data_IF_726136528399
#
_entry.id   IF_726136528399
#
_cell.length_a   1.000
_cell.length_b   1.000
_cell.length_c   1.000
_cell.angle_alpha   90.00
_cell.angle_beta   90.00
_cell.angle_gamma   90.00
#
_symmetry.space_group_name_H-M   'P 1'
#
loop_
_entity.id
_entity.type
_entity.pdbx_description
1 polymer ?
#
# COMPACT_ATOMS: atom_id res chain seq x y z
N UNK A 1 -6.17 0.15 18.70
CA UNK A 1 -5.78 -1.19 18.64
C UNK A 1 -6.64 -2.30 18.17
N UNK A 2 -6.66 -3.06 19.19
CA UNK A 2 -7.31 -4.45 19.76
C UNK A 2 -9.03 -4.19 19.46
N UNK A 3 -9.46 -2.47 19.74
CA UNK A 3 -11.43 -2.37 19.13
C UNK A 3 -11.43 -2.61 17.34
N UNK A 4 -10.58 -2.13 17.01
CA UNK A 4 -10.20 -1.96 15.18
C UNK A 4 -10.28 -3.34 14.85
N UNK A 5 -9.86 -4.28 15.29
CA UNK A 5 -10.04 -5.52 15.13
C UNK A 5 -11.33 -6.63 15.64
N UNK A 6 -11.82 -6.08 16.78
CA UNK A 6 -12.99 -6.38 17.28
C UNK A 6 -14.00 -6.12 16.38
N UNK A 7 -14.11 -4.44 15.95
CA UNK A 7 -14.89 -3.97 15.08
C UNK A 7 -15.08 -4.96 13.88
N UNK A 8 -13.73 -4.81 13.30
CA UNK A 8 -14.05 -5.79 11.96
C UNK A 8 -14.24 -7.25 12.00
N UNK A 9 -14.14 -7.81 12.87
CA UNK A 9 -14.37 -9.22 13.63
C UNK A 9 -16.47 -9.25 13.36
N UNK A 10 -16.88 -8.09 13.88
CA UNK A 10 -17.98 -8.07 14.00
C UNK A 10 -18.80 -7.41 13.21
N UNK A 11 -18.13 -6.98 11.78
CA UNK A 11 -18.32 -6.66 10.53
C UNK A 11 -18.73 -4.99 10.80
N UNK A 12 -18.85 -4.78 11.64
CA UNK A 12 -19.06 -3.12 11.87
C UNK A 12 -17.69 -2.38 11.28
N UNK A 13 -17.82 -2.40 10.04
CA UNK A 13 -16.44 -1.71 9.42
C UNK A 13 -16.48 -0.46 9.29
N UNK A 14 -17.63 0.56 9.68
CA UNK A 14 -17.56 2.33 10.03
C UNK A 14 -16.62 2.66 11.07
N UNK A 15 -16.97 1.61 12.31
CA UNK A 15 -16.08 1.39 13.63
C UNK A 15 -14.84 1.02 13.70
N UNK A 16 -14.33 0.15 12.73
CA UNK A 16 -13.03 0.01 12.45
C UNK A 16 -12.36 1.28 12.03
N UNK A 17 -13.04 1.64 10.93
CA UNK A 17 -12.44 2.94 10.49
C UNK A 17 -12.41 3.79 10.99
N UNK A 18 -12.99 4.58 11.98
CA UNK A 18 -12.95 5.35 12.74
C UNK A 18 -11.98 5.35 14.10
N UNK A 19 -11.76 4.49 14.18
CA UNK A 19 -11.00 4.15 15.62
C UNK A 19 -9.37 3.65 15.14
N UNK A 20 -9.93 3.57 13.83
CA UNK A 20 -7.94 3.28 12.83
C UNK A 20 -7.72 4.72 13.04
N UNK A 21 -8.26 5.65 12.01
CA UNK A 21 -7.96 7.28 11.72
C UNK A 21 -6.92 7.65 12.60
N UNK A 22 -7.28 7.58 13.91
CA UNK A 22 -6.16 8.77 14.83
C UNK A 22 -5.07 7.87 15.11
N UNK A 23 -4.94 6.73 15.05
CA UNK A 23 -3.80 6.06 15.07
C UNK A 23 -2.70 5.73 13.66
N UNK A 24 -3.69 5.76 12.38
CA UNK A 24 -3.04 6.14 11.45
C UNK A 24 -2.38 7.26 11.05
N UNK A 25 -3.13 8.38 12.03
CA UNK A 25 -2.30 9.86 11.96
C UNK A 25 -1.31 10.19 12.41
N UNK A 26 -1.19 9.12 13.64
CA UNK A 26 -0.29 9.65 15.10
C UNK A 26 1.22 8.61 13.96
N UNK A 27 1.41 7.84 13.59
CA UNK A 27 2.41 6.93 12.88
C UNK A 27 2.67 7.51 11.39
N UNK A 28 1.82 7.46 10.50
CA UNK A 28 1.95 8.40 9.36
C UNK A 28 1.77 9.62 8.88
N UNK A 29 3.08 10.26 8.40
CA UNK A 29 2.84 12.00 8.07
C UNK A 29 1.99 12.03 7.24
N UNK A 30 1.18 13.11 7.10
CA UNK A 30 0.50 13.21 5.69
C UNK A 30 1.68 13.98 5.22
N UNK A 31 1.16 13.81 3.30
CA UNK A 31 2.26 14.15 2.57
C UNK A 31 2.45 15.96 2.90
N UNK A 32 3.56 16.60 2.97
CA UNK A 32 3.69 17.97 2.70
C UNK A 32 2.90 18.31 0.97
N UNK A 33 2.13 19.49 1.70
CA UNK A 33 1.56 20.24 0.87
C UNK A 33 2.50 20.33 -0.27
N UNK A 34 3.56 20.65 -0.19
CA UNK A 34 4.68 21.47 -0.88
C UNK A 34 5.96 20.85 -1.07
N UNK A 35 6.21 20.41 -2.59
CA UNK A 35 7.48 19.85 -3.08
C UNK A 35 7.98 18.36 -3.08
N UNK A 36 7.98 18.21 -3.88
CA UNK A 36 8.87 16.70 -4.29
C UNK A 36 8.36 15.06 -3.88
N UNK A 37 7.03 14.94 -4.28
CA UNK A 37 6.59 13.45 -4.94
C UNK A 37 5.44 13.75 -5.80
N UNK A 38 5.54 14.36 -6.73
CA UNK A 38 4.48 14.09 -7.82
C UNK A 38 5.10 12.62 -9.15
N UNK A 39 4.71 12.00 -8.46
CA UNK A 39 4.59 10.68 -9.59
C UNK A 39 3.08 11.37 -10.19
N UNK A 40 3.43 12.26 -11.31
CA UNK A 40 1.85 12.33 -12.02
C UNK A 40 2.25 11.57 -13.46
N UNK A 41 1.56 10.76 -12.76
CA UNK A 41 0.75 9.57 -14.09
C UNK A 41 -0.45 10.26 -15.35
N UNK A 42 -0.06 11.54 -15.57
CA UNK A 42 -0.96 12.63 -16.15
C UNK A 42 -1.48 13.48 -15.39
N UNK A 43 -1.88 15.05 -15.79
CA UNK A 43 -2.44 15.87 -14.85
C UNK A 43 -3.32 15.62 -13.67
N UNK A 44 -4.14 14.59 -13.95
CA UNK A 44 -5.39 14.18 -13.62
C UNK A 44 -4.98 13.39 -12.41
N UNK A 45 -3.96 12.29 -11.73
CA UNK A 45 -3.25 11.91 -10.91
C UNK A 45 -2.37 12.29 -9.63
N UNK A 46 -2.41 12.45 -8.65
CA UNK A 46 -1.19 12.91 -7.85
C UNK A 46 -1.46 11.43 -6.48
N UNK A 47 -0.40 10.63 -6.81
CA UNK A 47 0.03 9.49 -6.02
C UNK A 47 1.28 10.29 -4.99
N UNK A 48 0.23 10.63 -3.85
CA UNK A 48 1.77 11.21 -2.62
C UNK A 48 1.86 10.21 -2.03
N UNK A 49 3.70 10.47 -1.65
CA UNK A 49 3.91 8.94 -1.12
C UNK A 49 4.11 9.34 0.45
N UNK A 50 3.11 8.48 1.34
CA UNK A 50 3.43 8.94 2.71
C UNK A 50 4.59 7.96 2.83
N UNK A 51 4.70 8.69 4.23
CA UNK A 51 6.07 8.71 4.79
C UNK A 51 5.60 8.36 5.98
N UNK A 52 6.15 6.88 6.74
CA UNK A 52 6.38 6.57 8.59
C UNK A 52 6.85 7.71 9.04
N UNK A 53 6.68 8.21 10.04
CA UNK A 53 7.81 9.15 10.75
C UNK A 53 8.46 8.07 11.95
N UNK A 54 9.80 8.27 11.42
CA UNK A 54 11.19 7.25 11.85
C UNK A 54 11.43 7.98 13.45
N UNK A 55 10.87 8.83 13.81
CA UNK A 55 11.41 8.77 15.09
C UNK A 55 10.50 8.44 16.10
N UNK A 56 9.33 8.77 15.98
CA UNK A 56 8.09 7.56 16.71
C UNK A 56 7.85 6.21 16.35
N UNK A 57 8.26 5.74 15.48
CA UNK A 57 8.82 4.28 15.00
C UNK A 57 10.08 3.70 16.37
N UNK A 58 11.42 4.63 16.34
CA UNK A 58 12.01 4.32 17.15
C UNK A 58 11.98 4.18 18.55
N UNK A 59 10.89 5.15 19.21
CA UNK A 59 10.67 4.91 20.55
C UNK A 59 9.45 3.98 20.83
N UNK A 60 8.68 3.62 20.12
CA UNK A 60 7.73 3.12 19.91
C UNK A 60 8.12 1.40 20.39
N UNK A 61 7.64 0.66 21.16
CA UNK A 61 7.41 -0.84 21.16
C UNK A 61 7.04 -1.97 19.84
N UNK A 62 7.99 -2.48 19.72
CA UNK A 62 7.89 -3.45 18.64
C UNK A 62 6.65 -4.42 18.60
N UNK A 63 6.08 -4.63 19.62
CA UNK A 63 4.40 -5.30 19.89
C UNK A 63 3.61 -4.36 19.43
N UNK A 64 3.24 -2.70 19.88
CA UNK A 64 2.54 -1.95 19.40
C UNK A 64 2.53 -1.81 17.54
N UNK A 65 3.99 -2.02 17.27
CA UNK A 65 4.25 -2.20 15.76
C UNK A 65 3.92 -2.92 14.77
N UNK A 66 3.61 -4.29 15.66
CA UNK A 66 3.08 -5.64 14.99
C UNK A 66 1.91 -5.30 14.55
N UNK A 67 1.14 -4.60 16.01
CA UNK A 67 -0.17 -4.27 16.26
C UNK A 67 -0.93 -3.12 15.03
N UNK A 68 0.18 -2.37 14.60
CA UNK A 68 -0.09 -1.29 13.87
C UNK A 68 0.23 -1.93 12.62
N UNK A 69 0.76 -2.88 12.15
CA UNK A 69 0.83 -3.38 10.98
C UNK A 69 -0.28 -3.92 10.21
N UNK A 70 -0.34 -4.86 11.42
CA UNK A 70 -2.03 -5.93 11.48
C UNK A 70 -3.26 -5.07 11.23
N UNK A 71 -3.22 -3.83 11.59
CA UNK A 71 -4.40 -2.65 11.66
C UNK A 71 -4.21 -2.28 9.86
N UNK A 72 -2.97 -2.19 9.79
CA UNK A 72 -3.27 -1.66 8.17
C UNK A 72 -3.72 -2.34 7.53
N UNK A 73 -3.49 -3.71 7.39
CA UNK A 73 -4.08 -5.14 6.69
C UNK A 73 -5.63 -4.88 6.76
N UNK A 74 -6.04 -5.22 7.74
CA UNK A 74 -7.38 -5.02 8.37
C UNK A 74 -8.01 -3.97 7.57
N UNK A 75 -7.93 -2.71 7.64
CA UNK A 75 -8.42 -1.79 7.53
C UNK A 75 -8.12 -1.30 6.13
N UNK A 76 -6.75 -1.75 5.17
CA UNK A 76 -7.14 -2.04 3.64
C UNK A 76 -8.16 -3.56 2.86
N UNK A 77 -8.44 -4.77 3.76
CA UNK A 77 -9.26 -5.48 3.54
C UNK A 77 -10.69 -5.55 3.52
N UNK A 78 -11.24 -4.22 4.67
CA UNK A 78 -12.32 -3.48 4.59
C UNK A 78 -12.53 -2.65 3.49
N UNK A 79 -11.69 -1.49 2.69
CA UNK A 79 -11.82 -1.03 1.82
C UNK A 79 -11.85 -1.68 0.29
N UNK A 80 -10.70 -2.89 0.31
CA UNK A 80 -11.30 -3.88 -0.77
C UNK A 80 -12.71 -4.48 -0.94
N UNK A 81 -13.47 -4.91 -0.16
CA UNK A 81 -14.68 -5.22 0.10
C UNK A 81 -15.40 -4.41 -0.20
N UNK A 82 -15.60 -2.88 0.80
CA UNK A 82 -16.59 -2.18 0.36
C UNK A 82 -16.76 -1.61 -1.35
N UNK A 83 -14.82 -1.52 -1.88
CA UNK A 83 -14.98 -1.21 -2.80
C UNK A 83 -15.07 -1.77 -3.88
N UNK A 84 -14.97 -3.23 -3.69
CA UNK A 84 -15.11 -4.49 -4.96
C UNK A 84 -14.14 -4.50 -5.66
N UNK A 85 -12.68 -4.83 -4.75
CA UNK A 85 -11.64 -4.10 -5.31
C UNK A 85 -11.07 -5.41 -5.91
N UNK A 86 -11.61 -6.75 -5.31
CA UNK A 86 -11.40 -8.21 -5.81
C UNK A 86 -11.61 -8.41 -7.22
N UNK A 87 -10.78 -9.07 -7.94
CA UNK A 87 -10.44 -9.54 -9.62
C UNK A 87 -12.02 -10.08 -9.86
N UNK A 88 -12.56 -10.97 -9.20
CA UNK A 88 -14.10 -11.60 -9.22
C UNK A 88 -14.87 -10.74 -9.64
N UNK A 89 -14.93 -9.60 -9.02
CA UNK A 89 -15.96 -8.24 -9.02
C UNK A 89 -15.85 -7.74 -10.95
N UNK A 90 -14.90 -7.52 -11.66
CA UNK A 90 -14.64 -7.36 -13.35
C UNK A 90 -15.79 -8.33 -14.08
N UNK A 91 -16.83 -7.76 -14.15
CA UNK A 91 -17.69 -7.69 -15.20
C UNK A 91 -17.75 -6.82 -16.18
N UNK A 92 -17.20 -7.77 -17.14
CA UNK A 92 -16.49 -7.12 -18.64
C UNK A 92 -14.78 -6.79 -18.75
N UNK A 93 -14.19 -6.86 -20.00
CA UNK A 93 -12.72 -5.91 -20.05
C UNK A 93 -12.23 -5.11 -20.19
N UNK A 94 -13.33 -3.94 -19.28
CA UNK A 94 -13.15 -3.03 -18.81
C UNK A 94 -12.94 -2.24 -17.42
N UNK A 95 -11.94 -2.09 -16.40
CA UNK A 95 -12.01 -1.56 -15.10
C UNK A 95 -12.25 -0.30 -15.43
N UNK A 96 -13.44 0.36 -15.02
CA UNK A 96 -13.65 1.82 -14.43
C UNK A 96 -12.61 2.68 -14.25
N UNK A 97 -12.31 4.01 -14.48
CA UNK A 97 -11.02 4.67 -14.39
C UNK A 97 -10.98 5.27 -12.76
N UNK A 98 -12.15 5.19 -12.27
CA UNK A 98 -12.75 5.44 -10.74
C UNK A 98 -12.06 3.97 -9.62
N UNK A 99 -11.92 3.03 -10.44
CA UNK A 99 -11.91 2.08 -9.37
C UNK A 99 -10.15 1.23 -9.43
N UNK A 100 -9.38 1.88 -10.91
CA UNK A 100 -8.20 2.17 -10.72
C UNK A 100 -7.20 3.22 -9.86
N UNK A 101 -7.94 4.43 -9.91
CA UNK A 101 -7.54 5.17 -8.63
C UNK A 101 -7.80 4.77 -7.08
N UNK A 102 -8.70 3.88 -7.03
CA UNK A 102 -9.41 3.40 -5.28
C UNK A 102 -7.93 1.97 -5.51
N UNK A 103 -7.83 1.70 -6.69
CA UNK A 103 -6.79 0.33 -6.07
C UNK A 103 -5.58 0.95 -6.06
N UNK A 104 -5.02 2.15 -6.32
CA UNK A 104 -3.76 2.80 -6.48
C UNK A 104 -3.66 3.55 -5.26
N UNK A 105 -4.76 3.67 -4.64
CA UNK A 105 -4.99 4.47 -3.15
C UNK A 105 -4.52 3.54 -2.08
N UNK A 106 -5.08 2.47 -2.42
CA UNK A 106 -5.52 1.14 -1.46
C UNK A 106 -3.68 0.45 -1.66
N UNK A 107 -2.94 0.36 -2.34
CA UNK A 107 -1.60 0.29 -2.85
C UNK A 107 -0.64 1.04 -2.61
N UNK A 108 -0.85 2.58 -2.17
CA UNK A 108 -0.61 3.19 -1.36
C UNK A 108 -0.02 3.12 0.39
N UNK A 109 -1.16 2.62 0.86
CA UNK A 109 -1.72 2.57 2.01
C UNK A 109 -1.02 1.13 2.49
N UNK A 110 -0.91 0.06 1.61
CA UNK A 110 -0.09 -1.15 1.52
C UNK A 110 1.39 -0.93 1.92
N UNK A 111 1.76 0.38 0.69
CA UNK A 111 3.29 0.40 0.93
C UNK A 111 3.60 0.86 2.24
N UNK A 112 3.08 1.56 2.83
CA UNK A 112 3.44 1.85 4.48
C UNK A 112 3.39 0.74 5.03
N UNK A 113 2.83 -0.45 4.98
CA UNK A 113 2.80 -1.69 5.83
C UNK A 113 4.03 -2.38 5.34
N UNK A 114 4.22 -2.49 3.88
CA UNK A 114 5.40 -2.85 3.36
C UNK A 114 7.17 -2.15 3.85
N UNK A 115 7.13 -1.37 4.10
CA UNK A 115 7.77 -0.30 4.80
C UNK A 115 8.05 -0.63 6.22
N UNK A 116 6.92 -0.73 7.07
CA UNK A 116 7.06 -1.02 8.29
C UNK A 116 7.60 -2.42 8.49
N UNK A 117 6.93 -3.66 7.45
CA UNK A 117 7.51 -4.90 8.30
C UNK A 117 8.66 -5.06 7.37
N UNK A 118 9.33 -3.93 6.69
CA UNK A 118 10.89 -4.02 6.34
C UNK A 118 11.45 -3.53 7.67
N UNK A 119 11.11 -2.42 8.12
CA UNK A 119 11.70 -2.06 9.36
C UNK A 119 11.74 -2.96 10.61
N UNK A 120 10.44 -3.91 10.67
CA UNK A 120 10.24 -5.03 12.13
C UNK A 120 11.50 -6.15 11.06
N UNK A 121 11.51 -6.28 10.20
CA UNK A 121 12.75 -6.79 9.55
C UNK A 121 11.80 -8.36 9.38
N UNK A 122 10.18 -8.51 9.48
CA UNK A 122 9.61 -9.49 9.45
C UNK A 122 9.27 -9.86 7.86
N UNK A 123 9.96 -11.03 7.09
CA UNK A 123 9.79 -11.11 5.92
C UNK A 123 8.18 -11.81 5.45
N UNK A 124 7.65 -12.42 6.41
CA UNK A 124 6.33 -12.45 6.09
C UNK A 124 5.60 -11.96 5.48
N UNK A 125 5.18 -10.42 6.52
CA UNK A 125 4.52 -9.73 6.73
C UNK A 125 5.03 -8.69 5.34
N UNK A 126 6.22 -8.68 4.93
CA UNK A 126 6.77 -7.87 3.91
C UNK A 126 6.15 -8.79 2.42
N UNK A 127 5.88 -9.86 2.55
CA UNK A 127 5.45 -11.22 1.38
C UNK A 127 3.93 -10.53 1.54
N UNK A 128 3.43 -10.78 2.45
CA UNK A 128 1.97 -10.51 2.52
C UNK A 128 1.72 -9.07 1.87
N UNK A 129 2.76 -7.98 2.43
CA UNK A 129 2.30 -6.93 2.01
C UNK A 129 2.94 -6.59 0.07
N UNK A 130 3.63 -6.99 -0.38
CA UNK A 130 4.09 -7.09 -2.06
C UNK A 130 2.78 -8.28 -2.54
N UNK A 131 2.50 -9.09 -2.25
CA UNK A 131 1.35 -10.27 -2.77
C UNK A 131 -0.03 -9.02 -2.69
N UNK A 132 -0.39 -8.04 -1.66
CA UNK A 132 -2.00 -7.64 -1.89
C UNK A 132 -1.45 -6.77 -2.94
N UNK A 133 -0.42 -5.57 -2.76
CA UNK A 133 -0.20 -4.89 -3.96
C UNK A 133 0.19 -5.40 -4.91
N UNK A 134 0.49 -6.69 -5.50
CA UNK A 134 0.41 -6.96 -7.00
C UNK A 134 -1.06 -7.19 -7.32
N UNK A 135 -1.80 -8.17 -6.23
CA UNK A 135 -3.39 -8.37 -6.42
C UNK A 135 -3.96 -6.89 -6.41
N UNK A 136 -4.07 -6.08 -6.37
CA UNK A 136 -4.27 -4.57 -6.46
C UNK A 136 -4.03 -3.94 -7.93
N UNK A 137 -2.80 -4.26 -8.32
CA UNK A 137 -2.50 -3.65 -9.89
C UNK A 137 -2.59 -4.52 -10.68
N UNK A 138 -2.72 -5.70 -10.49
CA UNK A 138 -2.64 -6.85 -11.19
C UNK A 138 -3.78 -6.50 -12.82
N UNK A 139 -5.10 -6.54 -11.97
CA UNK A 139 -6.21 -5.78 -13.04
C UNK A 139 -5.72 -4.91 -13.87
N UNK A 140 -4.78 -3.64 -13.12
CA UNK A 140 -4.36 -2.56 -14.17
C UNK A 140 -3.26 -2.80 -14.96
N UNK A 141 -2.67 -4.08 -14.60
CA UNK A 141 -1.47 -4.42 -15.48
C UNK A 141 -1.60 -5.22 -16.25
N UNK A 142 -2.99 -6.15 -16.15
CA UNK A 142 -3.39 -7.73 -17.23
C UNK A 142 -4.41 -6.53 -18.16
N UNK A 143 -5.52 -5.65 -18.10
CA UNK A 143 -6.53 -4.66 -18.79
C UNK A 143 -5.53 -3.79 -20.09
N UNK A 144 -3.88 -3.83 -19.76
CA UNK A 144 -3.29 -3.32 -20.76
C UNK A 144 -3.69 -1.84 -20.86
N UNK A 145 -3.64 -0.76 -19.74
CA UNK A 145 -3.41 0.36 -19.77
C UNK A 145 -2.33 1.21 -20.78
N UNK A 146 -2.43 1.46 -21.19
CA UNK A 146 -1.08 2.17 -22.27
C UNK A 146 -0.52 3.14 -21.18
N UNK A 147 -0.05 2.37 -20.21
CA UNK A 147 0.94 3.44 -19.15
C UNK A 147 2.38 3.30 -19.89
N UNK A 148 2.62 4.12 -20.75
CA UNK A 148 3.87 4.00 -21.48
C UNK A 148 4.90 4.06 -19.78
N UNK A 149 5.40 2.66 -19.90
CA UNK A 149 6.19 2.72 -18.48
C UNK A 149 7.82 3.50 -18.71
N UNK A 150 6.90 4.54 -17.37
CA UNK A 150 8.06 5.38 -16.74
C UNK A 150 8.83 4.76 -15.27
N UNK A 151 8.66 3.42 -15.17
CA UNK A 151 9.60 3.26 -14.20
C UNK A 151 10.70 2.47 -14.90
N UNK A 152 11.63 3.23 -15.46
CA UNK A 152 12.90 2.44 -15.80
C UNK A 152 13.50 1.98 -14.53
N UNK A 153 12.96 1.16 -13.75
CA UNK A 153 14.16 -0.04 -12.90
C UNK A 153 15.39 0.17 -13.77
N UNK A 154 16.32 0.71 -13.20
CA UNK A 154 17.64 0.44 -13.53
C UNK A 154 18.41 -0.98 -12.58
N UNK A 155 18.12 -1.98 -13.35
CA UNK A 155 19.00 -2.93 -12.60
C UNK A 155 20.37 -2.55 -13.15
N UNK A 156 20.83 -1.91 -12.23
CA UNK A 156 22.35 -1.96 -12.68
C UNK A 156 23.08 -3.45 -12.19
N UNK A 157 23.05 -4.46 -13.29
CA UNK A 157 23.78 -5.72 -13.10
C UNK A 157 25.27 -5.04 -13.43
N UNK A 158 26.17 -4.80 -12.40
CA UNK A 158 27.34 -5.07 -12.94
C UNK A 158 27.82 -6.45 -13.47
N UNK A 159 27.88 -6.30 -14.83
CA UNK A 159 28.39 -7.52 -15.54
C UNK A 159 29.82 -7.89 -15.18
N UNK A 160 30.30 -8.69 -14.69
CA UNK A 160 31.70 -9.34 -14.01
C UNK A 160 31.97 -9.71 -15.41
N UNK A 161 33.17 -8.60 -16.37
CA UNK A 161 34.08 -9.09 -16.83
C UNK A 161 34.77 -10.63 -16.31
N UNK A 162 34.49 -11.73 -16.80
CA UNK A 162 35.91 -12.52 -16.15
C UNK A 162 36.11 -12.81 -17.40
N UNK A 163 37.71 -12.88 -17.92
CA UNK A 163 38.37 -13.11 -19.14
C UNK A 163 38.88 -14.61 -19.05
N UNK A 164 38.72 -15.83 -19.95
CA UNK A 164 38.96 -17.05 -19.99
C UNK A 164 38.70 -18.08 -21.17
N UNK A 165 39.26 -18.87 -21.75
CA UNK A 165 40.89 -17.91 -22.91
C UNK A 165 40.44 -18.69 -24.33
#
# INVERSE_FOLDING_TARGET
MFLTQVAYQIGNYELAKKVFSPVWDYFVASPPHNEQSVISLSNIMTITQRRLHSDILAETSSILLYLFLRNIFVTSDIKIKEENLFCDNIKGNEISPSQQIARLIECERVLVALELSSYLNDSSYTLQAVTQCYGLLAPIIYHNIVLVPVVQVRVFFPVPHWPFP
#
